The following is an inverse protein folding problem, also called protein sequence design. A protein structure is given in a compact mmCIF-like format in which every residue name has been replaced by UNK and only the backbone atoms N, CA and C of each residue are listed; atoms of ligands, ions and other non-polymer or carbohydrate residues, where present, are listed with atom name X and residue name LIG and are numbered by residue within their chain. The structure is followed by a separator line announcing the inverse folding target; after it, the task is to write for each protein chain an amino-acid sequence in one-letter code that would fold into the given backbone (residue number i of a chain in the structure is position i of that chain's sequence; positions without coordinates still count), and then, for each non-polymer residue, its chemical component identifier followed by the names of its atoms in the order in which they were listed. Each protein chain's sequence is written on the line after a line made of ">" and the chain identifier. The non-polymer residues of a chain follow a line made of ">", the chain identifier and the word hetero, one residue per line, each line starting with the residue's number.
data_IF_199955740703
#
_entry.id   IF_199955740703
#
_cell.length_a   1.000
_cell.length_b   1.000
_cell.length_c   1.000
_cell.angle_alpha   90.00
_cell.angle_beta   90.00
_cell.angle_gamma   90.00
#
_symmetry.space_group_name_H-M   'P 1'
#
loop_
_entity.id
_entity.type
_entity.pdbx_description
1 polymer ?
#
# COMPACT_ATOMS: atom_id res chain seq x y z
N UNK A 1 -4.59 -4.64 -10.83
CA UNK A 1 -4.97 -3.74 -11.09
C UNK A 1 -4.60 -3.28 -11.96
N UNK A 2 -4.84 -2.07 -12.87
CA UNK A 2 -4.00 -1.12 -14.06
C UNK A 2 -3.77 0.21 -13.04
N UNK A 3 -2.47 0.89 -13.50
CA UNK A 3 -2.14 1.99 -13.23
C UNK A 3 -2.93 2.96 -12.71
N UNK A 4 -3.69 3.64 -13.71
CA UNK A 4 -5.25 3.87 -14.13
C UNK A 4 -6.49 4.00 -13.35
N UNK A 5 -6.79 2.66 -12.67
CA UNK A 5 -7.34 2.21 -11.89
C UNK A 5 -7.02 2.44 -10.46
N UNK A 6 -5.83 2.27 -10.44
CA UNK A 6 -5.30 2.70 -8.82
C UNK A 6 -5.28 4.22 -8.57
N UNK A 7 -4.97 4.95 -9.47
CA UNK A 7 -5.18 6.30 -9.34
C UNK A 7 -6.24 6.70 -8.97
N UNK A 8 -7.42 6.53 -9.71
CA UNK A 8 -8.59 6.73 -9.70
C UNK A 8 -9.07 6.24 -8.72
N UNK A 9 -9.11 5.18 -7.77
CA UNK A 9 -9.31 5.20 -6.09
C UNK A 9 -8.99 5.82 -5.33
N UNK A 10 -7.30 5.36 -5.48
CA UNK A 10 -7.04 6.42 -4.37
C UNK A 10 -6.53 8.08 -4.21
N UNK A 11 -7.27 8.64 -5.22
CA UNK A 11 -7.88 9.91 -5.52
C UNK A 11 -8.85 10.13 -5.61
N UNK A 12 -9.55 9.92 -5.05
CA UNK A 12 -11.17 9.72 -4.72
C UNK A 12 -11.43 10.21 -3.53
N UNK A 13 -12.64 11.17 -2.91
CA UNK A 13 -12.82 11.63 -2.04
C UNK A 13 -13.69 10.45 -0.95
N UNK A 14 -14.05 9.43 -1.66
CA UNK A 14 -15.02 8.19 -1.27
C UNK A 14 -13.96 8.08 0.02
N UNK A 15 -14.84 6.95 1.28
CA UNK A 15 -14.63 6.94 2.39
C UNK A 15 -13.90 5.31 1.49
N UNK A 16 -12.21 4.84 1.39
CA UNK A 16 -12.09 3.96 2.23
C UNK A 16 -11.43 2.53 2.75
N UNK A 17 -12.84 1.60 2.76
CA UNK A 17 -12.71 0.41 3.96
C UNK A 17 -12.37 -0.91 2.82
N UNK A 18 -11.30 -1.00 3.43
CA UNK A 18 -10.35 -2.31 2.82
C UNK A 18 -10.58 -3.60 3.63
N UNK A 19 -11.41 -4.55 3.20
CA UNK A 19 -11.62 -6.04 3.52
C UNK A 19 -10.74 -6.71 3.08
N UNK A 20 -9.37 -7.64 3.42
CA UNK A 20 -8.69 -8.48 2.66
C UNK A 20 -9.39 -9.49 2.56
N UNK A 21 -10.29 -10.16 1.64
CA UNK A 21 -11.12 -10.98 0.99
C UNK A 21 -10.67 -12.67 0.62
N UNK A 22 -9.17 -12.08 -0.11
CA UNK A 22 -8.17 -12.78 -0.49
C UNK A 22 -6.65 -12.84 -0.46
N UNK A 23 -6.31 -13.72 -0.62
CA UNK A 23 -4.23 -13.37 -0.52
C UNK A 23 -4.14 -13.10 -1.81
N UNK A 24 -4.45 -11.86 -1.92
CA UNK A 24 -3.69 -10.97 -3.13
C UNK A 24 -2.30 -10.29 -2.56
N UNK A 25 -1.37 -10.17 -3.58
CA UNK A 25 -0.44 -9.65 -2.97
C UNK A 25 -0.49 -7.88 -2.60
N UNK A 26 -1.03 -7.95 -1.64
CA UNK A 26 -1.48 -6.45 -1.02
C UNK A 26 -0.86 -6.97 0.28
N UNK A 27 -0.19 -5.80 0.90
CA UNK A 27 0.67 -5.49 2.02
C UNK A 27 0.23 -4.26 2.50
N UNK A 28 -0.74 -4.09 4.08
CA UNK A 28 -1.29 -3.46 4.35
C UNK A 28 -0.21 -2.87 5.32
N UNK A 29 0.82 -1.42 5.45
CA UNK A 29 1.34 -0.83 6.02
C UNK A 29 0.56 0.15 7.14
N UNK A 30 1.38 0.65 7.94
CA UNK A 30 0.79 1.01 9.10
C UNK A 30 -0.52 1.24 9.87
N UNK A 31 -0.17 -0.32 10.33
CA UNK A 31 -1.03 -0.48 11.21
C UNK A 31 -0.83 -0.19 13.02
N UNK A 32 0.78 -0.46 13.02
CA UNK A 32 1.54 -0.24 13.95
C UNK A 32 1.19 1.39 14.32
N UNK A 33 1.24 1.70 15.60
CA UNK A 33 0.67 3.26 15.52
C UNK A 33 2.33 4.14 15.98
N UNK A 34 3.02 4.16 14.46
CA UNK A 34 3.87 4.97 14.77
C UNK A 34 3.65 6.12 13.73
N UNK A 35 4.82 7.65 13.49
CA UNK A 35 4.33 8.75 12.88
C UNK A 35 4.93 8.55 11.43
N UNK A 36 4.00 9.52 10.68
CA UNK A 36 4.11 9.53 9.43
C UNK A 36 5.51 9.17 8.40
N UNK A 37 6.69 9.97 9.17
CA UNK A 37 7.94 9.55 8.61
C UNK A 37 8.57 8.34 8.56
N UNK A 38 8.21 7.23 9.60
CA UNK A 38 8.51 6.11 9.87
C UNK A 38 8.18 4.65 9.26
N UNK A 39 7.01 5.43 8.76
CA UNK A 39 5.85 4.34 7.27
C UNK A 39 6.56 4.80 6.28
N UNK A 40 6.60 5.91 5.86
CA UNK A 40 7.38 6.07 4.78
C UNK A 40 9.06 5.35 4.73
N UNK A 41 9.56 5.59 5.26
CA UNK A 41 10.61 5.08 5.36
C UNK A 41 10.89 3.21 5.09
N UNK A 42 9.69 2.75 5.87
CA UNK A 42 9.87 1.29 5.94
C UNK A 42 9.02 0.89 4.74
N UNK A 43 8.75 1.66 3.77
CA UNK A 43 7.30 1.69 2.89
C UNK A 43 8.06 1.59 1.60
N UNK A 44 8.93 1.99 1.10
CA UNK A 44 10.29 2.93 0.64
C UNK A 44 11.61 1.64 0.85
N UNK A 45 11.92 1.52 1.85
CA UNK A 45 12.92 0.83 2.06
C UNK A 45 13.06 -0.74 2.18
N UNK A 46 11.20 -1.33 2.87
CA UNK A 46 11.41 -2.44 2.65
C UNK A 46 10.08 -3.39 1.81
N UNK A 47 9.35 -2.82 1.31
CA UNK A 47 8.17 -2.49 0.97
C UNK A 47 8.15 -3.04 -0.54
N UNK A 48 8.74 -1.57 -1.21
CA UNK A 48 8.80 -1.38 -2.51
C UNK A 48 10.31 -2.04 -2.87
N UNK A 49 11.23 -1.50 -2.50
CA UNK A 49 12.54 -2.39 -2.82
C UNK A 49 12.56 -3.65 -2.82
N UNK A 50 11.72 -4.99 -1.89
CA UNK A 50 11.85 -6.17 -1.77
C UNK A 50 10.79 -6.47 -3.29
N UNK A 51 9.74 -5.64 -3.36
CA UNK A 51 8.71 -5.66 -4.79
C UNK A 51 9.72 -6.12 -6.13
N UNK A 52 10.22 -4.84 -5.91
CA UNK A 52 11.42 -4.59 -7.36
C UNK A 52 12.34 -5.23 -7.42
N UNK A 53 13.06 -6.12 -6.63
CA UNK A 53 14.29 -7.00 -6.53
C UNK A 53 13.50 -8.46 -6.71
N UNK A 54 12.35 -9.00 -6.73
CA UNK A 54 11.62 -10.35 -6.95
C UNK A 54 11.05 -9.91 -8.33
N UNK A 55 11.30 -9.05 -9.17
CA UNK A 55 9.78 -8.66 -10.46
C UNK A 55 11.28 -8.97 -11.64
#
# INVERSE_FOLDING_TARGET
>A
VTPRMAEAITSCQALKILLPLSQEQCRIVGIVNEPLPHFVQRLVEKEIKEVWNHV
#
